data_IF_926208021397
#
_entry.id   IF_926208021397
#
_cell.length_a   1.000
_cell.length_b   1.000
_cell.length_c   1.000
_cell.angle_alpha   90.00
_cell.angle_beta   90.00
_cell.angle_gamma   90.00
#
_symmetry.space_group_name_H-M   'P 1'
#
loop_
_entity.id
_entity.type
_entity.pdbx_description
1 polymer ?
#
# COMPACT_ATOMS: atom_id res chain seq x y z
N UNK A 1 -15.42 -14.81 6.91
CA UNK A 1 -15.11 -13.63 6.66
C UNK A 1 -15.59 -12.10 7.29
N UNK A 2 -15.00 -11.87 8.42
CA UNK A 2 -15.51 -10.47 8.78
C UNK A 2 -14.58 -9.27 7.88
N UNK A 3 -15.90 -8.81 7.28
CA UNK A 3 -16.36 -7.65 6.16
C UNK A 3 -16.21 -6.55 7.76
N UNK A 4 -14.79 -5.69 7.88
CA UNK A 4 -14.50 -4.90 8.81
C UNK A 4 -14.54 -3.17 7.58
N UNK A 5 -15.63 -2.75 7.49
CA UNK A 5 -15.82 -1.25 6.97
C UNK A 5 -15.01 -0.16 7.97
N UNK A 6 -13.86 0.35 7.98
CA UNK A 6 -13.31 0.93 8.18
C UNK A 6 -12.85 2.63 7.66
N UNK A 7 -13.58 3.47 8.29
CA UNK A 7 -13.30 4.79 7.69
C UNK A 7 -12.17 5.50 8.49
N UNK A 8 -11.44 5.70 7.72
CA UNK A 8 -10.08 6.33 8.29
C UNK A 8 -9.81 7.46 7.41
N UNK A 9 -9.72 9.07 8.13
CA UNK A 9 -9.40 10.08 7.84
C UNK A 9 -7.73 10.19 7.59
N UNK A 10 -6.91 10.07 6.49
CA UNK A 10 -5.35 10.24 6.64
C UNK A 10 -5.36 11.70 5.79
N UNK A 11 -4.88 12.00 6.84
CA UNK A 11 -3.98 13.53 6.42
C UNK A 11 -2.31 13.01 6.20
N UNK A 12 -2.33 12.83 4.77
CA UNK A 12 -1.14 12.84 4.23
C UNK A 12 -0.05 14.35 4.39
N UNK A 13 1.11 14.48 4.62
CA UNK A 13 2.10 15.40 4.81
C UNK A 13 2.86 15.30 3.58
N UNK A 14 3.17 16.00 2.59
CA UNK A 14 4.42 15.55 1.55
C UNK A 14 5.13 17.03 1.47
N UNK A 15 6.65 16.11 1.30
CA UNK A 15 7.70 17.35 2.02
C UNK A 15 8.01 17.44 0.80
N UNK A 16 8.00 18.62 0.54
CA UNK A 16 8.85 19.52 -0.97
C UNK A 16 9.40 20.60 -0.32
N UNK A 17 10.70 21.18 -1.10
CA UNK A 17 11.38 22.68 -0.81
C UNK A 17 10.55 23.51 -1.10
N UNK A 18 9.39 23.89 -0.24
CA UNK A 18 8.36 24.85 -0.31
C UNK A 18 7.44 25.02 0.55
N UNK A 19 6.80 25.75 0.69
CA UNK A 19 5.26 26.29 1.84
C UNK A 19 4.48 24.79 2.05
N UNK A 20 4.58 23.90 3.41
CA UNK A 20 4.48 22.72 3.22
C UNK A 20 2.68 22.64 3.44
N UNK A 21 1.92 22.65 2.53
CA UNK A 21 0.58 22.11 1.93
C UNK A 21 0.14 20.83 2.39
N UNK A 22 -0.69 20.54 3.77
CA UNK A 22 -1.50 19.36 3.48
C UNK A 22 -2.91 18.96 2.95
N UNK A 23 -2.49 18.06 2.28
CA UNK A 23 -3.87 17.83 1.31
C UNK A 23 -4.75 16.92 2.25
N UNK A 24 -6.09 17.45 2.09
CA UNK A 24 -7.03 16.25 2.92
C UNK A 24 -7.21 15.07 2.01
N UNK A 25 -7.31 13.82 2.35
CA UNK A 25 -8.07 12.66 2.10
C UNK A 25 -9.35 12.39 2.47
N UNK A 26 -10.49 11.88 1.69
CA UNK A 26 -11.17 11.19 1.80
C UNK A 26 -10.91 9.78 1.24
N UNK A 27 -11.25 8.80 1.86
CA UNK A 27 -11.06 7.15 1.23
C UNK A 27 -12.36 6.69 1.40
N UNK A 28 -12.81 5.66 0.49
CA UNK A 28 -13.66 4.85 0.76
C UNK A 28 -12.93 3.13 0.39
N UNK A 29 -13.04 2.58 0.78
CA UNK A 29 -12.36 1.05 0.30
C UNK A 29 -13.21 -0.29 0.44
N UNK A 30 -12.80 -1.23 -0.85
CA UNK A 30 -13.76 -2.67 -0.54
C UNK A 30 -12.75 -3.51 -0.37
N UNK A 31 -12.38 -4.11 0.05
CA UNK A 31 -11.54 -5.50 0.02
C UNK A 31 -12.08 -6.51 -0.14
N UNK A 32 -11.00 -7.90 -0.44
CA UNK A 32 -11.29 -9.11 -0.52
C UNK A 32 -10.20 -9.91 -0.28
N UNK A 33 -9.85 -10.52 0.32
CA UNK A 33 -8.90 -10.94 0.97
C UNK A 33 -8.93 -12.83 0.95
N UNK A 34 -8.06 -13.59 0.38
CA UNK A 34 -7.74 -14.93 0.06
C UNK A 34 -7.21 -15.27 1.22
N UNK A 35 -6.69 -16.44 1.98
CA UNK A 35 -5.45 -16.91 2.58
C UNK A 35 -5.55 -18.73 2.56
N UNK A 36 -4.55 -19.66 2.32
CA UNK A 36 -4.46 -20.67 2.11
C UNK A 36 -3.18 -20.79 2.88
N UNK A 37 -3.79 -22.43 3.64
CA UNK A 37 -2.21 -22.51 4.50
C UNK A 37 -2.02 -24.52 4.62
N UNK A 38 -1.28 -24.96 4.36
CA UNK A 38 -0.59 -26.18 4.38
C UNK A 38 -0.38 -26.95 5.40
N UNK A 39 -0.63 -28.50 5.27
CA UNK A 39 -0.39 -28.88 6.58
C UNK A 39 1.09 -28.65 7.03
N UNK A 40 2.23 -28.80 6.16
CA UNK A 40 3.43 -28.07 6.56
C UNK A 40 3.85 -26.56 7.03
N UNK A 41 2.30 -25.80 7.49
CA UNK A 41 2.65 -25.01 7.77
C UNK A 41 2.97 -23.54 7.48
N UNK A 42 3.32 -23.61 6.19
CA UNK A 42 3.63 -22.33 5.15
C UNK A 42 1.99 -22.13 4.68
N UNK A 43 2.03 -20.96 4.33
CA UNK A 43 0.67 -20.42 3.65
C UNK A 43 1.16 -19.21 2.56
N UNK A 44 0.21 -19.35 2.31
CA UNK A 44 0.06 -17.83 1.03
C UNK A 44 -1.47 -17.05 1.32
N UNK A 45 -1.41 -16.24 0.87
CA UNK A 45 -2.36 -15.08 0.70
C UNK A 45 -2.70 -14.14 -1.03
N UNK A 46 -3.93 -13.71 -0.99
CA UNK A 46 -4.11 -12.73 -2.23
C UNK A 46 -4.68 -12.00 -1.26
N UNK A 47 -5.11 -10.13 -2.01
CA UNK A 47 -5.56 -9.65 -1.79
C UNK A 47 -5.81 -8.55 -2.54
N UNK A 48 -7.19 -8.25 -2.66
CA UNK A 48 -7.54 -7.56 -3.87
C UNK A 48 -8.49 -6.34 -3.13
N UNK A 49 -7.86 -5.04 -3.52
CA UNK A 49 -8.23 -3.67 -2.62
C UNK A 49 -9.13 -2.68 -3.41
N UNK A 50 -10.13 -2.22 -3.68
CA UNK A 50 -10.61 -1.17 -4.55
C UNK A 50 -10.76 -0.17 -3.49
N UNK A 51 -9.65 1.19 -3.83
CA UNK A 51 -9.82 2.47 -3.06
C UNK A 51 -10.94 3.49 -4.00
N UNK A 52 -12.04 3.83 -3.33
CA UNK A 52 -12.19 5.30 -4.13
C UNK A 52 -11.96 6.37 -3.24
N UNK A 53 -11.04 7.31 -4.01
CA UNK A 53 -10.45 8.24 -2.70
C UNK A 53 -10.39 9.91 -3.57
N UNK A 54 -10.88 10.44 -2.63
CA UNK A 54 -10.86 12.26 -3.02
C UNK A 54 -9.86 13.03 -2.08
N UNK A 55 -9.06 13.22 -3.55
CA UNK A 55 -7.93 14.09 -2.66
C UNK A 55 -7.49 15.35 -3.04
N UNK A 56 -7.69 16.67 -1.99
CA UNK A 56 -8.05 17.84 -2.34
C UNK A 56 -7.20 18.70 -3.33
N UNK A 57 -7.85 19.10 -4.38
CA UNK A 57 -6.69 19.80 -5.07
C UNK A 57 -5.77 20.69 -4.61
N UNK A 58 -4.50 21.27 -5.13
CA UNK A 58 -3.67 22.36 -4.38
C UNK A 58 -4.43 23.41 -5.05
N UNK A 59 -4.25 24.39 -4.03
CA UNK A 59 -5.22 25.80 -4.21
C UNK A 59 -4.19 26.48 -4.81
N UNK A 60 -2.83 26.24 -5.29
CA UNK A 60 -2.17 26.85 -6.26
C UNK A 60 -2.84 26.63 -7.75
N UNK A 61 -3.02 25.39 -7.84
CA UNK A 61 -3.09 24.53 -8.95
C UNK A 61 -4.81 25.58 -9.13
N UNK A 62 -4.53 26.33 -10.14
CA UNK A 62 -5.85 26.91 -10.95
C UNK A 62 -6.90 26.05 -11.66
N UNK A 63 -7.42 25.45 -10.82
CA UNK A 63 -8.44 24.78 -11.01
C UNK A 63 -9.99 25.05 -10.25
N UNK A 64 -11.01 24.84 -10.44
CA UNK A 64 -12.36 25.13 -10.05
C UNK A 64 -12.55 24.05 -8.56
N UNK A 65 -11.89 22.81 -9.27
CA UNK A 65 -12.74 21.54 -8.48
C UNK A 65 -11.54 21.56 -6.60
N UNK A 66 -12.69 21.90 -5.55
CA UNK A 66 -11.68 21.44 -4.70
C UNK A 66 -11.45 20.12 -4.86
N UNK A 67 -11.69 19.18 -4.89
CA UNK A 67 -11.80 17.74 -5.37
C UNK A 67 -11.42 17.05 -6.48
N UNK A 68 -10.24 16.10 -6.22
CA UNK A 68 -9.85 15.05 -7.32
C UNK A 68 -10.23 13.61 -7.16
N UNK A 69 -11.43 12.96 -7.94
CA UNK A 69 -11.57 11.62 -7.86
C UNK A 69 -10.19 11.10 -8.84
N UNK A 70 -9.66 9.90 -7.19
CA UNK A 70 -8.57 9.04 -8.40
C UNK A 70 -8.44 7.82 -7.23
N UNK A 71 -10.03 7.44 -8.08
CA UNK A 71 -9.64 5.80 -7.91
C UNK A 71 -8.70 4.68 -7.82
N UNK A 72 -8.48 3.54 -7.19
CA UNK A 72 -6.91 2.78 -7.54
C UNK A 72 -7.20 1.67 -6.97
N UNK A 73 -6.72 0.82 -7.76
CA UNK A 73 -7.18 -0.74 -7.64
C UNK A 73 -5.37 -1.29 -6.89
N UNK A 74 -5.61 -2.29 -5.81
CA UNK A 74 -4.38 -2.64 -5.02
C UNK A 74 -4.39 -4.38 -5.51
N UNK A 75 -3.30 -4.79 -5.65
CA UNK A 75 -3.11 -6.12 -5.44
C UNK A 75 -2.16 -6.83 -4.94
N UNK A 76 -2.09 -8.05 -3.42
CA UNK A 76 -1.04 -7.93 -3.24
C UNK A 76 -1.33 -9.52 -2.96
N UNK A 77 0.19 -10.25 -3.80
CA UNK A 77 0.14 -11.93 -3.58
C UNK A 77 1.58 -11.23 -2.33
N UNK A 78 1.07 -12.66 -1.26
CA UNK A 78 2.34 -12.80 -0.13
C UNK A 78 2.42 -14.32 0.38
N UNK A 79 3.46 -14.40 0.97
CA UNK A 79 3.80 -15.78 1.40
C UNK A 79 4.26 -15.81 2.92
N UNK A 80 4.14 -16.86 3.77
CA UNK A 80 4.72 -16.87 5.09
C UNK A 80 5.41 -18.72 5.05
N UNK A 81 6.54 -18.50 5.46
CA UNK A 81 7.15 -19.62 5.60
C UNK A 81 8.00 -19.92 6.69
N UNK A 82 6.96 -20.88 8.13
CA UNK A 82 7.73 -21.18 9.38
C UNK A 82 9.03 -21.83 9.38
N UNK A 83 9.87 -21.41 10.40
CA UNK A 83 11.52 -22.16 10.15
C UNK A 83 11.92 -22.28 11.61
N UNK A 84 11.70 -23.25 12.19
CA UNK A 84 11.81 -23.41 13.70
C UNK A 84 10.53 -22.23 14.05
N UNK A 85 11.13 -21.99 15.31
CA UNK A 85 10.15 -20.96 16.20
C UNK A 85 10.15 -19.73 15.33
N UNK A 86 10.55 -19.41 14.09
CA UNK A 86 10.25 -18.21 13.52
C UNK A 86 9.87 -18.02 12.30
N UNK A 87 9.29 -17.28 11.39
CA UNK A 87 8.89 -16.91 10.14
C UNK A 87 9.46 -16.44 8.95
N UNK A 88 10.27 -16.29 8.04
CA UNK A 88 10.15 -15.74 6.65
C UNK A 88 8.58 -15.57 6.22
N UNK A 89 8.33 -14.48 6.09
CA UNK A 89 7.04 -13.98 5.31
C UNK A 89 7.86 -12.48 3.72
N UNK A 90 7.26 -12.80 3.37
CA UNK A 90 7.14 -11.82 1.72
C UNK A 90 5.74 -11.25 0.89
N UNK A 91 5.55 -10.31 0.48
CA UNK A 91 4.90 -9.84 -0.40
C UNK A 91 4.99 -8.78 -1.21
N UNK A 92 4.28 -8.62 -2.12
CA UNK A 92 4.24 -7.72 -3.31
C UNK A 92 3.45 -7.27 -3.40
N UNK A 93 3.19 -6.03 -3.45
CA UNK A 93 1.58 -5.29 -3.52
C UNK A 93 2.04 -4.34 -4.81
N UNK A 94 1.06 -4.53 -5.62
CA UNK A 94 1.01 -3.32 -6.53
C UNK A 94 -0.14 -2.78 -6.74
N UNK A 95 -0.36 -1.45 -7.49
CA UNK A 95 -1.11 -0.08 -7.61
C UNK A 95 -1.55 0.60 -8.84
N UNK A 96 -2.74 0.49 -9.13
CA UNK A 96 -3.30 1.03 -10.55
C UNK A 96 -4.08 1.54 -10.14
N UNK A 97 -3.64 3.16 -11.05
CA UNK A 97 -5.25 3.66 -11.23
C UNK A 97 -5.96 3.68 -11.81
N UNK A 98 -7.09 3.20 -11.43
CA UNK A 98 -8.10 3.30 -12.25
C UNK A 98 -8.59 4.48 -13.01
N UNK A 99 -8.50 5.54 -12.62
CA UNK A 99 -8.75 7.07 -13.38
C UNK A 99 -7.71 8.07 -13.03
N UNK A 100 -7.69 8.36 -14.00
CA UNK A 100 -6.69 10.18 -14.05
C UNK A 100 -7.10 10.84 -14.03
N UNK A 101 -7.94 11.24 -14.47
CA UNK A 101 -8.80 12.67 -14.35
C UNK A 101 -9.21 13.46 -15.35
N UNK A 102 -8.57 12.81 -16.53
CA UNK A 102 -8.45 12.91 -17.73
C UNK A 102 -7.18 13.45 -18.61
N UNK A 103 -6.28 12.83 -17.67
CA UNK A 103 -5.06 12.75 -18.66
C UNK A 103 -4.82 11.97 -19.41
N UNK A 104 -3.98 11.56 -20.62
CA UNK A 104 -3.94 10.77 -21.80
C UNK A 104 -3.17 9.67 -21.45
N UNK A 105 -3.01 9.20 -20.03
CA UNK A 105 -2.32 8.14 -19.75
C UNK A 105 -3.24 6.97 -20.21
N UNK A 106 -2.74 6.31 -21.28
CA UNK A 106 -3.76 4.83 -21.53
C UNK A 106 -2.85 3.96 -21.27
N UNK A 107 -3.59 2.59 -20.18
CA UNK A 107 -3.58 1.80 -20.61
C UNK A 107 -2.35 0.73 -19.26
N UNK A 108 -1.42 0.55 -19.85
CA UNK A 108 -0.05 0.17 -19.25
C UNK A 108 0.65 1.05 -18.25
N UNK A 109 0.43 2.75 -18.90
CA UNK A 109 0.72 3.66 -17.73
C UNK A 109 0.29 3.82 -16.56
N UNK A 110 -1.11 3.15 -15.93
CA UNK A 110 -1.44 3.79 -15.12
C UNK A 110 -1.03 2.51 -13.70
N UNK A 111 0.05 1.48 -14.25
CA UNK A 111 0.98 1.09 -13.49
C UNK A 111 1.95 2.14 -12.49
N UNK A 112 1.12 2.57 -11.27
CA UNK A 112 2.10 3.56 -10.46
C UNK A 112 2.89 3.29 -9.30
N UNK A 113 2.62 2.29 -8.64
CA UNK A 113 3.25 1.86 -7.49
C UNK A 113 3.59 0.43 -7.43
N UNK A 114 4.45 0.08 -6.83
CA UNK A 114 5.00 -1.34 -6.27
C UNK A 114 5.74 -1.37 -4.60
N UNK A 115 5.15 -2.50 -4.09
CA UNK A 115 5.65 -2.50 -2.79
C UNK A 115 5.84 -4.03 -2.23
N UNK A 116 7.35 -4.37 -2.38
CA UNK A 116 7.80 -5.37 -2.07
C UNK A 116 8.57 -5.91 -0.79
N UNK A 117 8.00 -6.55 -0.09
CA UNK A 117 8.57 -6.80 1.40
C UNK A 117 9.15 -8.46 1.70
N UNK A 118 10.14 -8.26 2.17
CA UNK A 118 10.85 -9.19 2.95
C UNK A 118 11.49 -9.68 4.19
N UNK A 119 10.57 -10.18 5.37
CA UNK A 119 10.45 -9.88 6.57
C UNK A 119 10.43 -11.44 7.39
N UNK A 120 11.64 -10.76 7.87
CA UNK A 120 12.04 -12.47 9.27
C UNK A 120 11.41 -11.60 10.67
N UNK A 121 10.72 -12.80 11.09
CA UNK A 121 9.99 -12.30 12.65
C UNK A 121 9.77 -13.23 13.49
N UNK A 122 9.67 -13.26 14.74
CA UNK A 122 9.74 -14.57 16.00
C UNK A 122 8.42 -14.10 16.74
N UNK A 123 8.06 -14.92 17.65
CA UNK A 123 7.56 -14.86 18.87
C UNK A 123 8.30 -14.21 19.81
N UNK A 124 8.02 -13.65 20.68
CA UNK A 124 8.98 -13.25 22.42
C UNK A 124 8.10 -13.89 23.45
N UNK A 125 6.97 -13.93 23.47
CA UNK A 125 5.80 -14.76 24.08
C UNK A 125 4.39 -14.77 23.38
N UNK A 126 3.40 -15.56 24.42
CA UNK A 126 2.25 -15.42 23.08
C UNK A 126 1.29 -14.15 22.99
N UNK A 127 2.03 -12.81 23.81
CA UNK A 127 1.41 -11.76 23.34
C UNK A 127 2.58 -10.84 22.88
N UNK A 128 3.19 -11.15 22.27
CA UNK A 128 4.41 -10.39 21.32
C UNK A 128 5.13 -10.79 20.46
N UNK A 129 5.10 -10.67 19.35
CA UNK A 129 5.42 -10.77 18.08
C UNK A 129 6.49 -9.52 17.15
N UNK A 130 7.45 -10.03 16.70
CA UNK A 130 7.75 -9.02 15.71
C UNK A 130 8.48 -9.56 14.64
N UNK A 131 8.23 -8.29 13.55
CA UNK A 131 8.94 -9.05 12.32
C UNK A 131 10.24 -7.50 11.62
N UNK A 132 10.76 -8.19 11.04
CA UNK A 132 12.01 -7.24 10.39
C UNK A 132 12.13 -7.37 8.96
N UNK A 133 13.03 -6.26 8.66
CA UNK A 133 13.40 -6.99 7.05
C UNK A 133 13.23 -5.85 5.88
N UNK A 134 13.26 -5.92 4.68
CA UNK A 134 13.55 -4.80 3.76
C UNK A 134 12.36 -4.60 3.45
N UNK A 135 12.22 -2.93 3.20
CA UNK A 135 10.66 -2.97 2.09
C UNK A 135 11.40 -2.00 1.05
N UNK A 136 11.24 -2.72 -0.04
CA UNK A 136 11.95 -1.70 -1.48
C UNK A 136 10.26 -1.24 -1.97
N UNK A 137 10.11 0.48 -2.14
CA UNK A 137 8.79 1.21 -2.63
C UNK A 137 9.29 1.53 -4.40
N UNK A 138 8.44 1.06 -4.88
CA UNK A 138 9.19 1.70 -6.17
C UNK A 138 8.40 2.37 -7.07
N UNK A 139 8.13 3.58 -7.37
CA UNK A 139 7.54 4.33 -7.95
C UNK A 139 7.79 4.68 -9.73
N UNK A 140 6.45 5.00 -10.28
CA UNK A 140 6.56 5.39 -11.76
C UNK A 140 6.78 6.41 -11.77
N UNK A 141 8.18 7.02 -12.56
CA UNK A 141 7.87 8.31 -12.61
C UNK A 141 7.64 8.90 -14.01
N UNK A 142 6.94 10.10 -14.09
CA UNK A 142 6.23 10.80 -15.24
C UNK A 142 6.37 12.14 -15.72
N UNK A 143 7.14 12.33 -17.01
CA UNK A 143 6.79 13.84 -17.54
C UNK A 143 5.59 13.57 -18.40
N UNK A 144 5.37 15.17 -18.35
CA UNK A 144 3.77 15.64 -19.13
C UNK A 144 3.51 14.74 -19.88
N UNK A 145 4.19 13.85 -20.58
CA UNK A 145 4.32 13.36 -22.13
C UNK A 145 4.85 11.85 -21.85
N UNK A 146 5.61 11.64 -21.21
CA UNK A 146 6.46 10.23 -21.28
C UNK A 146 6.67 9.71 -19.85
N UNK A 147 7.26 8.14 -20.38
CA UNK A 147 7.18 7.62 -18.96
C UNK A 147 8.69 7.86 -18.56
N UNK A 148 9.34 7.75 -17.27
CA UNK A 148 10.96 8.36 -17.12
C UNK A 148 11.20 7.25 -16.58
N UNK A 149 10.35 6.02 -16.34
CA UNK A 149 11.08 5.44 -16.08
C UNK A 149 10.99 4.81 -14.58
N UNK A 150 11.38 3.36 -13.73
CA UNK A 150 10.99 3.54 -12.15
C UNK A 150 12.29 3.93 -11.32
N UNK A 151 11.46 4.76 -10.24
CA UNK A 151 12.82 4.77 -9.17
C UNK A 151 12.24 3.69 -7.92
N UNK A 152 13.40 3.05 -7.10
CA UNK A 152 13.10 2.96 -6.24
C UNK A 152 13.96 2.98 -4.90
N UNK A 153 13.15 2.97 -3.85
CA UNK A 153 13.49 3.19 -2.81
C UNK A 153 13.48 2.36 -1.65
N UNK A 154 14.51 1.96 -1.06
CA UNK A 154 14.75 0.36 -0.08
C UNK A 154 15.07 1.72 1.64
N UNK A 155 14.20 0.69 2.65
CA UNK A 155 13.51 1.05 3.67
C UNK A 155 14.17 -0.23 4.33
N UNK A 156 14.28 -0.20 5.37
CA UNK A 156 14.36 -1.46 7.13
C UNK A 156 12.87 -1.14 7.26
N UNK A 157 12.25 -2.26 7.56
CA UNK A 157 10.73 -2.01 8.14
C UNK A 157 10.95 -2.83 9.39
N UNK A 158 11.00 -1.99 10.98
CA UNK A 158 10.56 -3.69 11.77
C UNK A 158 9.20 -3.10 12.60
N UNK A 159 8.06 -3.85 13.13
CA UNK A 159 6.92 -4.16 13.38
C UNK A 159 6.88 -5.12 14.57
N UNK A 160 6.31 -4.41 15.53
CA UNK A 160 6.30 -5.08 16.99
C UNK A 160 4.44 -5.61 16.62
N UNK A 161 4.09 -6.44 17.05
CA UNK A 161 3.03 -6.67 17.43
C UNK A 161 1.87 -7.21 18.95
N UNK A 162 1.15 -6.85 19.44
CA UNK A 162 0.70 -6.86 20.76
C UNK A 162 -0.61 -7.65 20.78
N UNK A 163 -0.61 -8.88 21.12
CA UNK A 163 -1.97 -9.27 21.47
C UNK A 163 -2.43 -9.62 23.09
N UNK A 164 -3.46 -8.19 23.08
CA UNK A 164 -3.67 -7.74 24.34
C UNK A 164 -5.06 -8.94 25.29
N UNK A 165 -5.23 -9.96 24.83
CA UNK A 165 -5.71 -10.72 25.05
C UNK A 165 -7.72 -10.44 24.96
N UNK A 166 -8.26 -11.12 24.93
CA UNK A 166 -9.55 -10.68 25.27
C UNK A 166 -10.05 -11.37 26.07
#
# INVERSE_FOLDING_TARGET
>A
GSDTHEWVPLTSSVWGAGERYIRDEHRIWLQSKYKSKSDAGWAWWWRMRWDQRWIETDPFEQTAARWTSRPRLREQLGFALPIGETTLSGSSEVFVEAWDGGSSFSGIDRFTEAWTTLQYGASINESVRWEAGPLVVSWKQFSETESLGWTHFWYLQATAFFNLGR
#
